data_IF_985328925998
#
_entry.id   IF_985328925998
#
_cell.length_a   1.000
_cell.length_b   1.000
_cell.length_c   1.000
_cell.angle_alpha   90.00
_cell.angle_beta   90.00
_cell.angle_gamma   90.00
#
_symmetry.space_group_name_H-M   'P 1'
#
loop_
_entity.id
_entity.type
_entity.pdbx_description
1 polymer ?
#
# COMPACT_ATOMS: atom_id res chain seq x y z
N UNK A 1 2.83 9.04 12.15
CA UNK A 1 1.97 7.98 13.03
C UNK A 1 1.32 7.59 11.72
N UNK A 2 1.43 6.07 11.89
CA UNK A 2 0.74 4.96 10.80
C UNK A 2 -0.44 5.08 11.46
N UNK A 3 -1.39 5.68 12.46
CA UNK A 3 -3.02 5.81 12.62
C UNK A 3 -3.47 6.98 12.16
N UNK A 4 -2.85 7.58 12.02
CA UNK A 4 -3.01 9.37 11.76
C UNK A 4 -2.89 9.29 9.63
N UNK A 5 -2.13 8.34 9.48
CA UNK A 5 -2.34 8.31 7.78
C UNK A 5 -3.33 7.08 7.46
N UNK A 6 -3.16 6.42 8.42
CA UNK A 6 -4.98 5.02 7.86
C UNK A 6 -5.98 5.94 7.91
N UNK A 7 -6.22 6.46 9.15
CA UNK A 7 -7.45 7.61 8.84
C UNK A 7 -7.71 8.38 8.61
N UNK A 8 -6.44 9.06 7.54
CA UNK A 8 -5.91 10.19 6.48
C UNK A 8 -7.25 9.87 5.02
N UNK A 9 -5.88 7.99 4.71
CA UNK A 9 -6.31 7.48 3.69
C UNK A 9 -7.64 7.01 3.57
N UNK A 10 -8.69 7.02 4.02
CA UNK A 10 -10.01 6.52 4.44
C UNK A 10 -11.11 7.66 4.27
N UNK A 11 -10.71 8.99 4.32
CA UNK A 11 -11.50 10.21 4.67
C UNK A 11 -11.75 9.87 2.50
N UNK A 12 -13.60 9.88 2.54
CA UNK A 12 -14.31 10.29 1.94
C UNK A 12 -13.35 10.80 0.59
N UNK A 13 -13.12 12.19 0.57
CA UNK A 13 -12.26 12.88 -0.33
C UNK A 13 -10.76 12.04 -1.37
N UNK A 14 -10.47 10.40 -0.84
CA UNK A 14 -9.73 9.41 -1.41
C UNK A 14 -10.61 8.78 -1.71
N UNK A 15 -11.58 8.47 -1.66
CA UNK A 15 -12.89 7.71 -2.44
C UNK A 15 -12.53 7.13 -3.41
N UNK A 16 -12.40 8.18 -4.53
CA UNK A 16 -12.51 8.03 -6.29
C UNK A 16 -10.68 8.86 -6.46
N UNK A 17 -9.87 8.45 -5.86
CA UNK A 17 -8.43 8.49 -6.05
C UNK A 17 -7.69 7.61 -6.04
N UNK A 18 -6.26 7.33 -6.30
CA UNK A 18 -4.93 7.10 -6.74
C UNK A 18 -4.38 7.88 -5.88
N UNK A 19 -4.20 7.36 -4.79
CA UNK A 19 -2.63 8.10 -3.65
C UNK A 19 -1.60 6.83 -3.72
N UNK A 20 -0.56 7.61 -4.52
CA UNK A 20 0.93 7.16 -4.22
C UNK A 20 1.37 7.74 -3.15
N UNK A 21 1.99 6.64 -1.84
CA UNK A 21 2.55 7.28 -0.75
C UNK A 21 4.43 6.62 -1.26
N UNK A 22 5.25 7.64 -0.82
CA UNK A 22 7.07 7.06 -0.65
C UNK A 22 6.92 6.99 0.87
N UNK A 23 7.68 6.01 1.47
CA UNK A 23 7.93 5.73 2.65
C UNK A 23 9.32 4.55 2.83
N UNK A 24 9.85 4.76 4.12
CA UNK A 24 10.88 3.70 4.36
C UNK A 24 10.19 2.24 4.76
N UNK A 25 10.97 1.47 4.58
CA UNK A 25 10.58 -0.31 4.14
C UNK A 25 9.92 -0.83 5.50
N UNK A 26 10.01 -0.45 6.41
CA UNK A 26 9.32 -0.96 7.51
C UNK A 26 7.98 -0.21 7.90
N UNK A 27 7.65 1.35 7.40
CA UNK A 27 6.43 1.43 7.98
C UNK A 27 5.22 1.08 6.64
N UNK A 28 5.87 0.33 5.36
CA UNK A 28 4.66 -0.12 4.61
C UNK A 28 4.21 -1.21 5.32
N UNK A 29 4.98 -1.60 5.57
CA UNK A 29 4.33 -3.27 6.44
C UNK A 29 3.07 -2.82 7.35
N UNK A 30 3.58 -1.72 8.01
CA UNK A 30 2.53 -1.46 9.06
C UNK A 30 1.42 -1.01 8.46
N UNK A 31 1.09 0.43 7.47
CA UNK A 31 0.31 0.64 6.67
C UNK A 31 -0.55 -0.35 6.44
N UNK A 32 -0.16 -1.18 5.19
CA UNK A 32 -0.96 -2.38 4.85
C UNK A 32 -0.93 -3.21 5.84
N UNK A 33 -0.61 -3.32 6.85
CA UNK A 33 -1.65 -4.20 7.75
C UNK A 33 -2.34 -3.72 8.59
N UNK A 34 -2.57 -2.59 8.74
CA UNK A 34 -3.54 -1.54 9.78
C UNK A 34 -4.79 -1.40 8.60
N UNK A 35 -4.77 -0.87 7.24
CA UNK A 35 -5.46 -1.23 6.28
C UNK A 35 -6.20 -2.18 6.33
N UNK A 36 -5.91 -3.31 5.59
CA UNK A 36 -6.19 -4.83 5.70
C UNK A 36 -7.45 -5.02 6.93
N UNK A 37 -6.90 -5.12 8.13
CA UNK A 37 -7.59 -5.09 9.64
C UNK A 37 -8.61 -4.28 9.48
N UNK A 38 -8.37 -2.99 9.65
CA UNK A 38 -9.36 -2.02 9.40
C UNK A 38 -10.77 -2.42 8.61
N UNK A 39 -10.98 -3.32 7.25
CA UNK A 39 -11.83 -3.91 6.86
C UNK A 39 -11.82 -5.35 7.04
N UNK A 40 -11.09 -5.77 7.99
CA UNK A 40 -11.89 -7.05 8.09
C UNK A 40 -10.97 -8.03 7.28
N UNK A 41 -10.07 -8.23 6.48
CA UNK A 41 -9.60 -8.43 5.15
C UNK A 41 -8.02 -9.30 6.13
N UNK A 42 -7.94 -10.91 6.06
CA UNK A 42 -7.03 -11.77 6.79
C UNK A 42 -5.60 -12.10 6.18
N UNK A 43 -5.96 -11.42 4.88
CA UNK A 43 -4.60 -11.83 4.07
C UNK A 43 -2.65 -11.17 4.55
N UNK A 44 -2.62 -12.23 4.40
CA UNK A 44 -1.05 -12.18 5.05
C UNK A 44 0.03 -10.86 4.43
N UNK A 45 0.23 -10.06 5.33
CA UNK A 45 1.07 -9.51 4.52
C UNK A 45 2.94 -9.44 4.90
N UNK A 46 3.01 -9.59 3.59
CA UNK A 46 4.98 -10.03 3.92
C UNK A 46 5.73 -9.40 4.60
N UNK A 47 6.61 -9.07 5.14
CA UNK A 47 8.07 -8.35 5.39
C UNK A 47 8.62 -7.96 4.06
N UNK A 48 8.72 -6.46 4.29
CA UNK A 48 9.49 -6.25 2.95
C UNK A 48 10.55 -5.77 3.56
N UNK A 49 11.27 -6.67 2.30
CA UNK A 49 13.02 -7.41 2.79
C UNK A 49 13.52 -5.93 2.51
N UNK A 50 14.87 -5.27 2.90
CA UNK A 50 15.87 -4.45 3.33
C UNK A 50 16.23 -4.08 2.12
N UNK A 51 17.01 -5.29 1.00
CA UNK A 51 17.45 -5.11 -0.01
C UNK A 51 16.63 -5.10 -1.39
N UNK A 52 15.10 -4.97 -1.45
CA UNK A 52 14.63 -4.92 -2.29
C UNK A 52 13.77 -3.64 -2.30
N UNK A 53 13.70 -2.92 -3.29
CA UNK A 53 13.69 -1.52 -3.97
C UNK A 53 12.75 -1.33 -5.46
N UNK A 54 12.60 -2.84 -5.67
CA UNK A 54 11.81 -2.89 -6.62
C UNK A 54 9.85 -3.07 -6.71
N UNK A 55 9.81 -3.96 -5.38
CA UNK A 55 8.16 -3.96 -4.85
C UNK A 55 7.57 -2.87 -4.53
N UNK A 56 5.85 -3.14 -5.15
CA UNK A 56 5.24 -2.29 -4.46
C UNK A 56 3.97 -2.97 -4.71
N UNK A 57 2.98 -2.28 -3.12
CA UNK A 57 1.93 -2.96 -2.46
C UNK A 57 0.84 -2.20 -3.29
N UNK A 58 0.37 -2.44 -3.58
CA UNK A 58 -1.54 -2.35 -4.44
C UNK A 58 -2.54 -2.42 -3.19
N UNK A 59 -3.02 -1.71 -2.60
CA UNK A 59 -4.31 -1.67 -2.22
C UNK A 59 -5.27 -0.74 -2.78
N UNK A 60 -6.27 -2.30 -3.05
CA UNK A 60 -7.62 -0.98 -3.77
C UNK A 60 -8.85 -1.80 -2.74
N UNK A 61 -9.77 -0.59 -2.29
CA UNK A 61 -10.44 -0.55 -1.32
C UNK A 61 -11.81 -0.29 -2.30
N UNK A 62 -13.09 -1.24 -2.30
CA UNK A 62 -13.90 -1.13 -3.31
C UNK A 62 -15.23 -0.59 -2.25
N UNK A 63 -15.62 0.88 -2.21
CA UNK A 63 -16.12 1.55 -1.00
C UNK A 63 -17.68 1.59 -1.85
N UNK A 64 -18.03 1.08 -2.90
CA UNK A 64 -19.23 0.74 -3.53
C UNK A 64 -19.68 -0.38 -3.03
N UNK A 65 -18.98 -1.48 -2.56
CA UNK A 65 -19.48 -2.31 -2.20
C UNK A 65 -20.50 -2.71 -0.62
N UNK A 66 -20.94 -3.65 0.05
CA UNK A 66 -21.75 -3.82 0.96
C UNK A 66 -21.50 -5.17 1.61
N UNK A 67 -20.24 -5.45 2.73
CA UNK A 67 -19.82 -4.08 2.88
C UNK A 67 -18.57 -3.75 2.59
N UNK A 68 -18.18 -3.00 2.37
CA UNK A 68 -17.04 -2.29 1.73
C UNK A 68 -15.83 -2.72 2.11
N UNK A 69 -15.21 -3.87 1.07
CA UNK A 69 -13.64 -4.38 1.16
C UNK A 69 -12.10 -3.52 0.84
N UNK A 70 -11.64 -4.72 1.08
CA UNK A 70 -10.10 -4.09 0.33
C UNK A 70 -9.49 -5.31 -0.76
N UNK A 71 -8.74 -5.58 -1.69
CA UNK A 71 -7.95 -6.15 -1.98
C UNK A 71 -7.05 -5.87 -2.11
N UNK A 72 -5.58 -6.53 -1.44
CA UNK A 72 -4.43 -6.33 -1.52
C UNK A 72 -3.41 -7.42 -2.48
N UNK A 73 -2.69 -6.75 -3.13
CA UNK A 73 -1.08 -7.52 -4.25
C UNK A 73 -0.20 -6.75 -4.04
N UNK A 74 0.56 -7.76 -4.48
CA UNK A 74 2.17 -7.11 -4.63
C UNK A 74 2.55 -7.14 -5.97
N UNK A 75 3.14 -6.32 -6.24
CA UNK A 75 3.67 -5.91 -7.78
C UNK A 75 5.23 -5.75 -7.48
N UNK A 76 5.70 -6.11 -8.89
CA UNK A 76 7.04 -5.59 -9.23
C UNK A 76 7.13 -4.58 -10.15
N UNK A 77 8.03 -3.68 -9.61
CA UNK A 77 8.12 -2.61 -10.93
C UNK A 77 8.79 -3.40 -12.20
N UNK A 78 9.36 -4.00 -11.93
CA UNK A 78 10.41 -4.79 -12.86
C UNK A 78 11.10 -3.83 -13.48
N UNK A 79 12.51 -3.00 -12.97
CA UNK A 79 12.89 -1.76 -13.36
C UNK A 79 14.35 -2.43 -14.04
N UNK A 80 14.41 -2.91 -15.27
CA UNK A 80 15.53 -3.63 -16.07
C UNK A 80 15.48 -2.56 -16.61
N UNK A 81 17.20 -2.05 -16.90
CA UNK A 81 17.72 -1.08 -17.97
C UNK A 81 17.58 0.22 -17.17
N UNK A 82 17.47 0.22 -16.01
CA UNK A 82 17.63 1.50 -15.26
C UNK A 82 19.17 1.91 -15.90
N UNK A 83 19.19 3.38 -16.07
CA UNK A 83 20.67 4.48 -16.52
C UNK A 83 21.73 4.38 -15.07
N UNK A 84 22.28 3.91 -15.31
CA UNK A 84 23.77 3.90 -14.55
C UNK A 84 23.94 5.63 -14.66
N UNK A 85 23.92 6.39 -15.22
CA UNK A 85 24.19 7.65 -15.04
C UNK A 85 23.01 8.17 -14.54
N UNK A 86 23.42 9.36 -13.77
CA UNK A 86 22.47 10.41 -13.12
C UNK A 86 22.25 11.00 -13.92
N UNK A 87 20.95 11.76 -13.79
CA UNK A 87 20.50 13.66 -14.74
C UNK A 87 22.08 14.62 -14.05
#
# INVERSE_FOLDING_TARGET
NVTSLVSALVQKKYHHAVVYAVWEHQHIFLITKALLEKFHNQQIVPAWKNDDYSKVYVLTIHWNQHPVTIGFKITNEDLKNISTKCP
#
